data_IF_828520814824
#
_entry.id   IF_828520814824
#
_cell.length_a   1.000
_cell.length_b   1.000
_cell.length_c   1.000
_cell.angle_alpha   90.00
_cell.angle_beta   90.00
_cell.angle_gamma   90.00
#
_symmetry.space_group_name_H-M   'P 1'
#
loop_
_entity.id
_entity.type
_entity.pdbx_description
1 polymer ?
#
# COMPACT_ATOMS: atom_id res chain seq x y z
N UNK A 1 0.26 -48.36 16.19
CA UNK A 1 -0.68 -47.65 15.24
C UNK A 1 -1.28 -46.94 16.05
N UNK A 2 -1.05 -45.47 16.20
CA UNK A 2 -1.34 -44.10 16.63
C UNK A 2 -2.69 -44.07 16.12
N UNK A 3 -3.24 -43.27 16.60
CA UNK A 3 -4.89 -42.46 16.56
C UNK A 3 -4.42 -41.57 15.70
N UNK A 4 -5.16 -41.30 14.37
CA UNK A 4 -5.26 -39.89 13.49
C UNK A 4 -5.50 -38.57 14.77
N UNK A 5 -4.43 -37.38 15.04
CA UNK A 5 -4.90 -35.94 16.18
C UNK A 5 -6.06 -35.64 15.35
N UNK A 6 -7.12 -35.72 16.21
CA UNK A 6 -8.66 -35.08 16.63
C UNK A 6 -7.85 -33.60 17.32
N UNK A 7 -6.70 -33.34 17.43
CA UNK A 7 -7.01 -31.55 17.63
C UNK A 7 -7.61 -30.57 17.30
N UNK A 8 -8.79 -30.48 18.11
CA UNK A 8 -10.30 -29.49 17.43
C UNK A 8 -9.37 -28.53 18.18
N UNK A 9 -9.05 -27.31 17.49
CA UNK A 9 -9.56 -25.92 17.49
C UNK A 9 -9.41 -24.90 18.71
N UNK A 10 -9.13 -25.42 20.03
CA UNK A 10 -8.95 -24.73 20.88
C UNK A 10 -8.26 -23.53 21.14
N UNK A 11 -6.74 -24.05 20.29
CA UNK A 11 -5.22 -22.99 20.04
C UNK A 11 -5.42 -22.32 18.60
N UNK A 12 -6.84 -22.08 17.98
CA UNK A 12 -6.86 -21.49 16.68
C UNK A 12 -8.02 -19.98 17.18
N UNK A 13 -8.08 -20.14 17.88
CA UNK A 13 -9.08 -19.11 18.89
C UNK A 13 -8.50 -17.61 18.63
N UNK A 14 -7.55 -17.41 19.36
CA UNK A 14 -6.56 -16.24 19.59
C UNK A 14 -5.59 -15.83 18.39
N UNK A 15 -5.32 -16.58 17.39
CA UNK A 15 -5.29 -16.52 16.26
C UNK A 15 -5.94 -15.79 15.29
N UNK A 16 -7.18 -16.18 15.33
CA UNK A 16 -8.68 -16.10 14.46
C UNK A 16 -8.62 -14.46 15.00
N UNK A 17 -8.82 -14.23 16.68
CA UNK A 17 -8.97 -12.81 16.88
C UNK A 17 -7.80 -11.95 16.25
N UNK A 18 -6.75 -12.53 16.32
CA UNK A 18 -5.32 -11.85 15.72
C UNK A 18 -5.62 -11.00 14.01
N UNK A 19 -6.13 -12.32 13.48
CA UNK A 19 -6.00 -12.20 12.29
C UNK A 19 -7.19 -11.36 11.68
N UNK A 20 -9.06 -11.40 12.19
CA UNK A 20 -9.69 -10.12 12.39
C UNK A 20 -9.24 -9.10 12.57
N UNK A 21 -8.76 -8.67 13.74
CA UNK A 21 -8.03 -7.24 13.97
C UNK A 21 -7.38 -6.85 13.07
N UNK A 22 -6.24 -7.58 12.52
CA UNK A 22 -5.10 -7.44 11.51
C UNK A 22 -5.78 -6.96 9.96
N UNK A 23 -7.09 -7.67 9.67
CA UNK A 23 -7.61 -7.40 8.70
C UNK A 23 -8.81 -6.05 8.61
N UNK A 24 -8.69 -5.82 10.35
CA UNK A 24 -10.05 -4.59 9.77
C UNK A 24 -9.42 -3.32 9.58
N UNK A 25 -7.99 -3.29 10.74
CA UNK A 25 -6.99 -2.55 10.36
C UNK A 25 -6.56 -2.02 8.77
N UNK A 26 -6.06 -3.31 8.07
CA UNK A 26 -5.55 -3.09 6.68
C UNK A 26 -7.09 -3.08 5.88
N UNK A 27 -8.16 -3.04 6.18
CA UNK A 27 -9.86 -2.26 5.91
C UNK A 27 -9.53 -0.91 6.60
N UNK A 28 -9.35 0.05 6.94
CA UNK A 28 -9.66 0.74 7.45
C UNK A 28 -7.97 1.92 6.87
N UNK A 29 -7.26 1.34 6.49
CA UNK A 29 -6.30 1.80 5.64
C UNK A 29 -6.16 2.13 4.45
N UNK A 30 -6.66 1.03 3.58
CA UNK A 30 -7.54 1.08 2.29
C UNK A 30 -8.72 2.24 2.23
N UNK A 31 -9.15 2.06 3.25
CA UNK A 31 -10.60 2.97 2.82
C UNK A 31 -9.78 4.10 2.91
N UNK A 32 -9.09 4.17 3.80
CA UNK A 32 -8.54 5.89 3.76
C UNK A 32 -7.51 6.54 2.97
N UNK A 33 -7.19 5.47 2.46
CA UNK A 33 -6.00 6.08 1.29
C UNK A 33 -7.18 6.37 -0.06
N UNK A 34 -8.11 5.63 -0.27
CA UNK A 34 -8.89 5.73 -1.71
C UNK A 34 -9.64 7.33 -0.75
N UNK A 35 -10.43 7.04 0.10
CA UNK A 35 -11.05 8.45 1.02
C UNK A 35 -10.29 9.99 0.78
N UNK A 36 -8.96 9.59 1.31
CA UNK A 36 -7.99 10.91 1.18
C UNK A 36 -7.65 11.67 -0.58
N UNK A 37 -6.88 10.60 -1.14
CA UNK A 37 -7.20 10.56 -2.51
C UNK A 37 -8.27 11.23 -3.44
N UNK A 38 -9.22 10.49 -3.06
CA UNK A 38 -10.56 11.01 -3.78
C UNK A 38 -10.94 12.04 -3.14
N UNK A 39 -10.56 12.74 -1.79
CA UNK A 39 -10.87 14.04 -1.43
C UNK A 39 -9.94 15.14 -2.38
N UNK A 40 -9.15 14.63 -2.45
CA UNK A 40 -7.51 15.62 -2.83
C UNK A 40 -8.20 16.12 -4.45
N UNK A 41 -8.19 17.01 -4.53
CA UNK A 41 -8.65 17.50 -6.35
C UNK A 41 -7.31 17.73 -7.12
N UNK A 42 -6.73 18.32 -6.30
CA UNK A 42 -5.31 18.77 -7.05
C UNK A 42 -4.16 17.72 -7.37
N UNK A 43 -4.62 16.29 -6.74
CA UNK A 43 -3.34 15.12 -6.63
C UNK A 43 -3.48 14.95 -8.53
N UNK A 44 -2.27 14.15 -9.54
CA UNK A 44 -2.26 13.84 -10.17
C UNK A 44 -3.38 12.81 -10.84
N UNK A 45 -3.53 12.67 -11.75
CA UNK A 45 -4.79 11.29 -12.06
C UNK A 45 -4.15 10.32 -12.02
N UNK A 46 -2.60 10.13 -12.13
CA UNK A 46 -1.59 8.43 -11.82
C UNK A 46 -1.64 8.95 -10.41
N UNK A 47 -1.62 9.38 -9.66
CA UNK A 47 -1.34 9.75 -8.36
C UNK A 47 -3.07 8.94 -7.67
N UNK A 48 -4.19 8.95 -8.16
CA UNK A 48 -5.20 8.45 -7.65
C UNK A 48 -5.51 7.32 -8.38
N UNK A 49 -5.16 7.30 -9.54
CA UNK A 49 -5.17 5.51 -10.25
C UNK A 49 -4.64 4.81 -8.84
N UNK A 50 -3.05 4.89 -8.71
CA UNK A 50 -2.07 3.94 -8.36
C UNK A 50 -3.02 4.18 -6.99
N UNK A 51 -3.11 4.75 -5.77
CA UNK A 51 -4.06 5.36 -4.51
C UNK A 51 -5.13 4.22 -4.67
N UNK A 52 -6.55 3.85 -5.66
CA UNK A 52 -7.51 3.13 -5.88
C UNK A 52 -7.04 1.60 -6.01
N UNK A 53 -6.26 1.41 -6.66
CA UNK A 53 -5.40 0.31 -6.90
C UNK A 53 -5.15 -0.20 -5.61
N UNK A 54 -4.12 0.81 -5.26
CA UNK A 54 -3.68 0.15 -3.98
C UNK A 54 -4.13 -0.19 -2.20
N UNK A 55 -5.19 0.72 -2.10
CA UNK A 55 -6.53 0.72 -1.47
C UNK A 55 -7.57 -0.80 -1.87
N UNK A 56 -7.62 -0.70 -3.33
CA UNK A 56 -8.45 -1.98 -3.53
C UNK A 56 -8.23 -2.69 -3.16
N UNK A 57 -6.49 -3.13 -3.53
CA UNK A 57 -5.59 -4.84 -2.82
C UNK A 57 -5.57 -5.06 -1.42
N UNK A 58 -5.64 -3.78 -0.52
CA UNK A 58 -5.75 -3.78 0.78
C UNK A 58 -7.25 -4.38 1.18
N UNK A 59 -8.33 -3.86 0.78
CA UNK A 59 -9.59 -3.91 0.80
C UNK A 59 -9.90 -5.66 0.61
N UNK A 60 -9.49 -6.40 -0.58
CA UNK A 60 -9.14 -7.52 -0.62
C UNK A 60 -8.82 -8.05 -0.10
N UNK A 61 -7.50 -7.95 0.48
CA UNK A 61 -6.82 -8.52 1.46
C UNK A 61 -7.25 -8.88 2.88
N UNK A 62 -8.16 -7.88 3.23
CA UNK A 62 -8.95 -7.69 4.49
C UNK A 62 -9.82 -8.71 4.49
N UNK A 63 -11.22 -8.56 3.44
CA UNK A 63 -11.88 -9.85 3.09
C UNK A 63 -11.54 -10.89 3.14
N UNK A 64 -10.32 -11.45 2.10
CA UNK A 64 -9.78 -12.61 2.24
C UNK A 64 -8.85 -13.13 3.42
N UNK A 65 -8.52 -12.45 4.67
CA UNK A 65 -8.60 -12.08 5.95
C UNK A 65 -9.54 -12.76 6.79
N UNK A 66 -10.77 -12.21 6.61
CA UNK A 66 -11.67 -12.35 7.52
C UNK A 66 -12.43 -13.51 7.07
N UNK A 67 -12.20 -13.89 5.95
CA UNK A 67 -12.71 -15.44 5.54
C UNK A 67 -11.93 -16.30 5.53
N UNK A 68 -10.74 -15.96 5.44
CA UNK A 68 -9.39 -17.24 6.01
C UNK A 68 -10.08 -17.61 7.46
N UNK A 69 -10.19 -16.31 8.32
CA UNK A 69 -10.66 -16.59 9.65
C UNK A 69 -11.81 -17.39 10.15
N UNK A 70 -12.96 -17.39 9.06
CA UNK A 70 -13.52 -17.88 9.16
C UNK A 70 -13.85 -19.05 8.78
N UNK A 71 -12.88 -20.11 8.10
CA UNK A 71 -12.63 -21.27 7.64
C UNK A 71 -11.77 -21.86 9.00
N UNK A 72 -12.58 -23.13 9.30
CA UNK A 72 -11.82 -23.98 10.25
C UNK A 72 -10.53 -24.82 9.88
N UNK A 73 -9.98 -24.84 8.28
CA UNK A 73 -9.39 -25.26 8.12
C UNK A 73 -7.41 -24.95 7.97
N UNK A 74 -6.61 -25.91 8.27
CA UNK A 74 -5.30 -25.17 8.84
C UNK A 74 -4.73 -25.27 7.42
N UNK A 75 -5.26 -25.66 6.18
CA UNK A 75 -4.23 -25.48 5.49
C UNK A 75 -4.84 -24.17 4.23
N UNK A 76 -6.05 -23.60 4.84
CA UNK A 76 -6.26 -22.08 4.05
C UNK A 76 -5.57 -20.99 4.76
N UNK A 77 -5.44 -21.50 6.39
CA UNK A 77 -5.20 -20.69 6.82
C UNK A 77 -3.59 -19.94 6.07
N UNK A 78 -2.55 -21.61 5.96
CA UNK A 78 -1.03 -21.64 5.50
C UNK A 78 -1.27 -20.76 4.23
N UNK A 79 -2.56 -20.94 3.30
CA UNK A 79 -2.36 -20.62 2.00
C UNK A 79 -2.23 -19.06 2.38
N UNK A 80 -3.45 -18.80 3.32
CA UNK A 80 -3.81 -17.26 3.44
C UNK A 80 -2.23 -16.70 4.32
N UNK A 81 -1.45 -17.30 4.93
CA UNK A 81 -0.42 -16.40 5.74
C UNK A 81 0.58 -16.52 4.43
N UNK A 82 0.63 -17.01 3.43
CA UNK A 82 1.59 -16.88 2.56
C UNK A 82 1.47 -15.71 1.32
N UNK A 83 -0.20 -15.77 0.71
CA UNK A 83 -0.81 -14.40 0.13
C UNK A 83 -0.63 -13.62 0.69
N UNK A 84 -0.53 -13.52 2.12
CA UNK A 84 -0.39 -11.97 2.58
C UNK A 84 0.89 -11.79 3.08
N UNK A 85 1.93 -12.62 3.15
CA UNK A 85 3.17 -11.81 2.66
C UNK A 85 3.96 -11.26 1.62
N UNK A 86 3.25 -12.50 0.46
CA UNK A 86 3.55 -11.74 -1.10
C UNK A 86 2.63 -10.31 -1.36
N UNK A 87 1.77 -10.18 -0.96
CA UNK A 87 0.70 -9.23 -1.11
C UNK A 87 1.67 -7.64 -0.32
N UNK A 88 2.33 -7.97 0.94
CA UNK A 88 2.54 -6.85 1.33
C UNK A 88 4.13 -6.58 0.62
N UNK A 89 4.62 -7.44 0.68
CA UNK A 89 5.84 -7.18 -0.12
C UNK A 89 5.62 -6.70 -1.77
N UNK A 90 4.69 -7.31 -2.64
CA UNK A 90 4.10 -6.05 -3.95
C UNK A 90 4.05 -5.05 -3.26
N UNK A 91 3.22 -4.72 -2.34
CA UNK A 91 2.92 -3.08 -2.06
C UNK A 91 3.72 -2.25 -1.88
N UNK A 92 4.93 -3.26 -0.72
CA UNK A 92 6.04 -2.36 -0.23
C UNK A 92 6.83 -1.96 -2.03
N UNK A 93 7.27 -2.59 -2.52
CA UNK A 93 8.40 -3.21 -3.85
C UNK A 93 7.17 -1.67 -4.62
N UNK A 94 5.92 -1.69 -4.90
CA UNK A 94 5.15 -0.42 -5.58
C UNK A 94 5.22 0.82 -4.88
N UNK A 95 5.17 1.09 -3.32
CA UNK A 95 5.14 2.50 -2.55
C UNK A 95 6.84 2.34 -2.81
N UNK A 96 7.56 1.64 -2.58
CA UNK A 96 9.25 1.93 -2.89
C UNK A 96 9.37 2.62 -4.14
N UNK A 97 8.68 1.53 -5.40
CA UNK A 97 8.94 2.24 -7.12
C UNK A 97 8.64 4.02 -6.82
N UNK A 98 7.10 4.33 -6.17
CA UNK A 98 6.41 5.45 -6.35
C UNK A 98 7.42 6.33 -5.47
N UNK A 99 7.92 5.98 -4.58
CA UNK A 99 8.45 7.32 -3.50
C UNK A 99 9.79 7.61 -4.23
N UNK A 100 10.60 6.88 -5.11
CA UNK A 100 11.84 6.70 -6.00
C UNK A 100 11.47 7.51 -6.83
N UNK A 101 10.33 7.45 -7.64
CA UNK A 101 9.82 8.28 -8.91
C UNK A 101 9.85 9.60 -8.50
N UNK A 102 8.65 9.56 -7.42
CA UNK A 102 8.35 10.86 -6.75
C UNK A 102 9.56 11.78 -6.62
N UNK A 103 11.17 10.79 -6.14
CA UNK A 103 12.07 12.01 -5.57
C UNK A 103 12.68 12.44 -6.49
N UNK A 104 12.90 11.47 -7.84
CA UNK A 104 13.64 11.69 -8.59
C UNK A 104 12.97 13.00 -9.81
N UNK A 105 11.95 12.71 -10.08
CA UNK A 105 10.99 13.75 -10.37
C UNK A 105 11.05 15.30 -10.02
N UNK A 106 11.19 14.85 -8.54
CA UNK A 106 11.28 15.81 -7.51
C UNK A 106 12.78 17.00 -7.87
N UNK A 107 13.62 16.03 -7.53
CA UNK A 107 15.20 16.66 -7.98
C UNK A 107 15.34 16.64 -9.33
N UNK A 108 14.70 16.71 -10.46
CA UNK A 108 14.25 16.97 -11.79
C UNK A 108 14.07 18.60 -11.57
N UNK A 109 12.69 18.25 -11.16
CA UNK A 109 11.74 20.11 -11.47
C UNK A 109 12.58 20.99 -10.56
N UNK A 110 13.68 20.98 -9.05
CA UNK A 110 14.44 21.73 -8.45
C UNK A 110 15.54 21.86 -9.01
N UNK A 111 16.18 20.88 -9.92
CA UNK A 111 17.23 21.54 -10.93
C UNK A 111 16.46 22.26 -12.23
N UNK A 112 15.53 22.41 -12.65
CA UNK A 112 15.00 22.91 -13.90
C UNK A 112 14.72 24.37 -13.46
N UNK A 113 13.90 24.26 -12.14
CA UNK A 113 13.55 25.50 -11.63
C UNK A 113 14.63 26.39 -11.30
N UNK A 114 15.75 25.93 -10.64
CA UNK A 114 16.83 26.86 -10.48
C UNK A 114 17.86 27.07 -11.36
N UNK A 115 17.93 26.52 -12.60
CA UNK A 115 18.14 26.64 -13.82
C UNK A 115 17.43 27.87 -14.49
N UNK A 116 16.22 28.01 -14.92
CA UNK A 116 15.62 29.00 -15.06
C UNK A 116 16.10 30.33 -14.24
N UNK A 117 15.67 30.68 -13.39
CA UNK A 117 15.97 31.52 -12.12
C UNK A 117 17.20 32.23 -12.26
N UNK A 118 18.22 31.34 -12.60
CA UNK A 118 20.09 31.59 -12.98
C UNK A 118 19.71 32.55 -14.30
N UNK A 119 18.69 31.68 -15.50
CA UNK A 119 18.94 32.22 -16.76
C UNK A 119 18.16 33.84 -16.73
N UNK A 120 17.32 33.62 -16.11
CA UNK A 120 16.37 35.24 -15.43
C UNK A 120 17.06 35.89 -15.05
N UNK A 121 17.71 36.01 -14.25
CA UNK A 121 18.67 36.87 -13.53
C UNK A 121 20.27 37.28 -14.38
N UNK A 122 20.79 36.42 -15.24
CA UNK A 122 21.74 36.81 -15.83
C UNK A 122 21.21 37.65 -17.02
N UNK A 123 19.63 37.55 -17.94
CA UNK A 123 19.51 38.27 -18.98
C UNK A 123 18.99 38.99 -18.22
N UNK A 124 18.20 39.61 -16.50
CA UNK A 124 18.13 40.88 -16.05
C UNK A 124 19.14 41.83 -16.13
N UNK A 125 20.37 41.25 -15.65
CA UNK A 125 21.99 41.55 -15.82
C UNK A 125 22.03 41.95 -17.25
N UNK A 126 22.10 41.35 -18.10
CA UNK A 126 22.60 41.89 -19.63
C UNK A 126 21.57 43.14 -20.40
N UNK A 127 20.42 42.96 -19.71
CA UNK A 127 19.83 44.52 -20.25
C UNK A 127 20.10 45.53 -19.40
N UNK A 128 20.74 45.70 -18.72
CA UNK A 128 21.05 46.17 -17.01
C UNK A 128 22.84 47.39 -17.68
N UNK A 129 22.72 46.84 -18.78
CA UNK A 129 24.11 47.36 -19.47
C UNK A 129 24.10 47.90 -20.72
#
# INVERSE_FOLDING_TARGET
MAHPHKRQCIDCIPYRIGVIIISCFVAIFGGLSIGLQGADERSSMEVKVSSYIGGAIYILLAISGCLAAQYKTYKIVCYFSVFWWIATLLTILLNTLAITLYLTVFEGYARDVCFETLTEAFDFMARSC
#
